data_IF_575573014873
#
_entry.id   IF_575573014873
#
_cell.length_a   1.000
_cell.length_b   1.000
_cell.length_c   1.000
_cell.angle_alpha   90.00
_cell.angle_beta   90.00
_cell.angle_gamma   90.00
#
_symmetry.space_group_name_H-M   'P 1'
#
loop_
_entity.id
_entity.type
_entity.pdbx_description
1 polymer ?
#
# COMPACT_ATOMS: atom_id res chain seq x y z
N UNK A 1 64.93 9.49 17.50
CA UNK A 1 63.99 9.22 16.22
C UNK A 1 64.04 7.53 15.36
N UNK A 2 64.76 6.73 16.16
CA UNK A 2 65.02 5.58 16.22
C UNK A 2 63.37 4.93 16.89
N UNK A 3 63.46 5.31 18.12
CA UNK A 3 62.96 4.49 19.25
C UNK A 3 61.10 4.82 18.79
N UNK A 4 60.49 6.18 18.33
CA UNK A 4 59.17 6.44 17.49
C UNK A 4 59.01 5.71 16.71
N UNK A 5 59.89 5.33 15.70
CA UNK A 5 59.72 4.47 13.97
C UNK A 5 59.31 3.11 14.85
N UNK A 6 59.85 2.70 16.04
CA UNK A 6 59.73 1.16 16.24
C UNK A 6 58.34 1.05 17.14
N UNK A 7 57.60 2.14 17.60
CA UNK A 7 56.68 1.93 18.27
C UNK A 7 55.39 2.07 17.03
N UNK A 8 55.75 2.49 15.75
CA UNK A 8 54.58 2.93 15.08
C UNK A 8 54.33 1.87 14.50
N UNK A 9 55.65 0.78 14.19
CA UNK A 9 55.54 -0.59 13.48
C UNK A 9 54.91 -1.52 14.27
N UNK A 10 54.79 -1.10 15.54
CA UNK A 10 54.12 -2.57 16.63
C UNK A 10 52.62 -2.35 16.73
N UNK A 11 52.27 -0.80 16.18
CA UNK A 11 50.77 -0.63 16.17
C UNK A 11 50.20 -0.98 14.70
N UNK A 12 50.63 -0.66 13.85
CA UNK A 12 49.94 -1.41 13.11
C UNK A 12 50.57 -2.55 12.67
N UNK A 13 50.57 -3.63 13.62
CA UNK A 13 50.50 -5.12 13.31
C UNK A 13 49.48 -5.36 14.03
N UNK A 14 49.18 -4.79 15.04
CA UNK A 14 47.76 -5.25 15.99
C UNK A 14 46.41 -4.83 15.25
N UNK A 15 46.21 -4.14 14.08
CA UNK A 15 44.54 -4.24 13.28
C UNK A 15 44.58 -6.29 12.66
N UNK A 16 44.65 -6.79 13.16
CA UNK A 16 44.30 -8.18 13.35
C UNK A 16 42.91 -8.19 12.18
N UNK A 17 42.40 -8.32 11.04
CA UNK A 17 41.25 -8.73 10.52
C UNK A 17 40.54 -9.86 11.18
N UNK A 18 39.75 -9.12 12.18
CA UNK A 18 39.03 -9.86 12.69
C UNK A 18 37.74 -10.63 11.28
N UNK A 19 38.02 -11.50 11.02
CA UNK A 19 37.56 -12.20 10.03
C UNK A 19 36.07 -12.57 10.98
N UNK A 20 35.16 -12.49 10.42
CA UNK A 20 33.84 -13.13 10.96
C UNK A 20 33.72 -14.74 10.93
N UNK A 21 33.90 -15.53 11.47
CA UNK A 21 34.06 -17.00 11.24
C UNK A 21 32.53 -17.11 10.94
N UNK A 22 32.43 -17.88 9.47
CA UNK A 22 31.21 -18.50 8.66
C UNK A 22 31.51 -19.43 9.33
N UNK A 23 30.04 -19.93 9.94
CA UNK A 23 29.13 -20.88 10.00
C UNK A 23 28.33 -21.56 8.80
N UNK A 24 28.01 -22.72 8.91
CA UNK A 24 27.37 -23.51 8.28
C UNK A 24 26.20 -23.92 8.89
N UNK A 25 24.95 -23.10 8.46
CA UNK A 25 23.80 -23.65 9.18
C UNK A 25 22.42 -24.86 8.06
N UNK A 26 22.59 -25.96 8.64
CA UNK A 26 21.71 -26.91 7.70
C UNK A 26 20.16 -27.08 8.77
N UNK A 27 19.51 -27.15 7.75
CA UNK A 27 18.27 -27.67 8.01
C UNK A 27 16.99 -27.96 6.43
N UNK A 28 15.69 -28.28 7.21
CA UNK A 28 14.80 -28.36 6.34
C UNK A 28 13.61 -28.34 6.30
N UNK A 29 12.62 -27.27 5.09
CA UNK A 29 11.72 -26.26 5.07
C UNK A 29 10.70 -27.45 4.54
N UNK A 30 9.66 -27.53 5.30
CA UNK A 30 8.43 -28.72 5.53
C UNK A 30 7.24 -27.46 5.44
N UNK A 31 5.90 -28.03 4.89
CA UNK A 31 4.79 -27.48 5.52
C UNK A 31 4.14 -27.90 7.11
N UNK A 32 2.18 -27.88 6.86
CA UNK A 32 2.20 -27.81 8.50
C UNK A 32 2.11 -29.15 8.65
N UNK A 33 1.82 -30.27 7.35
CA UNK A 33 1.69 -31.39 7.20
C UNK A 33 3.07 -32.29 7.19
N UNK A 34 4.19 -31.64 7.44
CA UNK A 34 5.82 -32.59 7.54
C UNK A 34 5.92 -32.31 6.05
N UNK A 35 5.44 -32.58 4.61
CA UNK A 35 5.76 -32.27 3.40
C UNK A 35 6.99 -31.48 3.06
N UNK A 36 8.28 -32.03 2.61
CA UNK A 36 9.28 -30.86 2.18
C UNK A 36 8.61 -30.16 1.09
N UNK A 37 9.36 -28.86 0.83
CA UNK A 37 9.18 -27.74 0.56
C UNK A 37 10.56 -27.54 -0.80
N UNK A 38 10.32 -28.15 -1.54
CA UNK A 38 11.48 -27.98 -2.63
C UNK A 38 11.76 -26.67 -3.48
N UNK A 39 12.92 -25.96 -3.41
CA UNK A 39 12.90 -24.72 -3.98
C UNK A 39 12.78 -23.57 -3.21
N UNK A 40 12.32 -23.53 -2.34
CA UNK A 40 12.13 -22.64 -1.04
C UNK A 40 13.44 -21.94 -0.74
N UNK A 41 13.36 -20.67 -0.58
CA UNK A 41 14.59 -19.71 -0.55
C UNK A 41 14.50 -19.62 1.23
N UNK A 42 15.70 -19.69 1.60
CA UNK A 42 16.12 -19.75 2.89
C UNK A 42 17.24 -18.51 3.09
N UNK A 43 17.42 -17.46 3.38
CA UNK A 43 18.41 -16.33 3.85
C UNK A 43 18.49 -15.85 4.85
N UNK A 44 19.63 -14.95 5.01
CA UNK A 44 19.58 -14.39 6.32
C UNK A 44 19.58 -12.83 5.99
N UNK A 45 19.93 -11.89 7.42
CA UNK A 45 20.06 -10.37 7.29
C UNK A 45 21.11 -9.72 6.08
N UNK A 46 22.48 -10.49 6.10
CA UNK A 46 23.18 -9.83 5.21
C UNK A 46 23.23 -10.93 3.88
N UNK A 47 21.76 -11.33 3.31
CA UNK A 47 21.44 -11.60 2.06
C UNK A 47 22.53 -13.00 1.64
N UNK A 48 23.20 -13.60 2.36
CA UNK A 48 23.24 -14.83 2.21
C UNK A 48 22.00 -15.48 1.67
N UNK A 49 21.77 -16.65 0.90
CA UNK A 49 20.72 -17.20 0.30
C UNK A 49 21.00 -18.64 -0.13
N UNK A 50 20.25 -19.30 0.21
CA UNK A 50 20.62 -21.31 -0.15
C UNK A 50 18.64 -21.64 -0.91
N UNK A 51 18.54 -22.50 -1.76
CA UNK A 51 17.51 -22.96 -2.22
C UNK A 51 17.73 -24.38 -1.63
N UNK A 52 16.12 -24.63 -1.15
CA UNK A 52 15.89 -26.00 -0.96
C UNK A 52 16.33 -27.63 -1.60
N UNK A 53 16.44 -28.70 -1.59
CA UNK A 53 16.69 -29.38 -2.51
C UNK A 53 15.27 -29.96 -2.67
N UNK A 54 14.91 -31.65 -3.30
CA UNK A 54 13.65 -32.48 -3.78
C UNK A 54 13.72 -32.58 -2.11
N UNK A 55 14.37 -32.48 -0.93
CA UNK A 55 14.14 -33.05 0.00
C UNK A 55 13.82 -32.11 1.06
N UNK A 56 13.75 -30.76 0.59
CA UNK A 56 13.54 -29.57 1.47
C UNK A 56 14.95 -28.92 1.98
N UNK A 57 15.68 -29.65 1.99
CA UNK A 57 17.01 -29.37 2.87
C UNK A 57 18.25 -28.32 2.43
N UNK A 58 18.26 -27.12 3.51
CA UNK A 58 19.01 -26.64 2.53
C UNK A 58 20.44 -26.42 3.15
N UNK A 59 21.32 -25.92 3.25
CA UNK A 59 22.58 -25.68 3.82
C UNK A 59 23.21 -24.15 3.08
N UNK A 60 23.39 -23.24 4.09
CA UNK A 60 23.63 -21.49 4.63
C UNK A 60 24.65 -21.23 5.42
N UNK A 61 25.60 -20.77 4.61
CA UNK A 61 26.58 -20.34 5.52
C UNK A 61 26.12 -18.87 5.90
N UNK A 62 26.27 -18.66 7.38
CA UNK A 62 25.97 -17.42 7.90
C UNK A 62 27.27 -16.86 8.67
N UNK A 63 27.36 -15.63 8.60
CA UNK A 63 28.00 -15.29 10.10
C UNK A 63 27.49 -15.47 11.16
N UNK A 64 28.39 -15.99 12.42
CA UNK A 64 28.27 -16.32 13.88
C UNK A 64 27.22 -15.52 14.30
N UNK A 65 27.22 -13.95 14.18
CA UNK A 65 26.26 -13.29 14.80
C UNK A 65 24.64 -13.25 14.47
N UNK A 66 24.62 -13.84 13.07
CA UNK A 66 23.43 -14.12 12.74
C UNK A 66 22.29 -15.10 13.74
N UNK A 67 20.91 -14.82 14.14
CA UNK A 67 20.42 -15.66 15.05
C UNK A 67 18.91 -15.51 14.52
N UNK A 68 18.55 -14.94 13.34
CA UNK A 68 17.28 -15.44 12.59
C UNK A 68 17.83 -15.33 11.05
N UNK A 69 16.75 -16.67 10.73
CA UNK A 69 16.96 -17.07 9.14
C UNK A 69 15.24 -16.46 8.45
N UNK A 70 15.32 -16.53 7.53
CA UNK A 70 14.06 -16.34 6.89
C UNK A 70 13.78 -17.25 5.65
N UNK A 71 12.56 -17.73 5.80
CA UNK A 71 11.84 -18.35 4.81
C UNK A 71 11.10 -17.98 3.55
N UNK A 72 11.19 -18.01 2.05
CA UNK A 72 9.91 -18.00 1.32
C UNK A 72 10.32 -18.96 0.52
N UNK A 73 8.42 -19.02 0.19
CA UNK A 73 8.30 -20.08 -0.92
C UNK A 73 6.59 -19.08 -1.46
N UNK A 74 6.61 -19.99 -2.36
CA UNK A 74 5.79 -19.58 -3.62
C UNK A 74 4.43 -20.65 -3.43
N UNK A 75 3.07 -19.44 -1.98
CA UNK A 75 1.67 -20.56 -1.85
C UNK A 75 2.47 -20.03 -0.33
N UNK A 76 3.58 -19.88 -0.48
CA UNK A 76 3.22 -19.70 1.51
C UNK A 76 3.49 -18.32 2.02
N UNK A 77 3.17 -18.09 3.57
CA UNK A 77 3.89 -17.07 3.73
C UNK A 77 5.23 -17.03 4.58
N UNK A 78 5.70 -15.92 3.94
CA UNK A 78 7.04 -15.67 4.64
C UNK A 78 7.22 -16.05 5.76
N UNK A 79 8.25 -16.68 6.23
CA UNK A 79 9.06 -17.31 8.16
C UNK A 79 9.93 -16.48 8.26
N UNK A 80 9.73 -15.83 9.50
CA UNK A 80 10.90 -15.60 10.26
C UNK A 80 11.21 -16.37 11.10
N UNK A 81 12.58 -17.30 11.10
CA UNK A 81 12.91 -18.03 12.10
C UNK A 81 13.78 -17.73 13.13
N UNK A 82 14.20 -18.04 14.42
CA UNK A 82 14.95 -18.11 15.10
C UNK A 82 15.70 -18.96 15.63
N UNK A 83 17.21 -18.81 15.65
CA UNK A 83 17.59 -19.95 16.01
C UNK A 83 18.06 -20.18 17.47
N UNK A 84 17.67 -21.17 17.89
CA UNK A 84 18.13 -21.32 19.18
C UNK A 84 19.31 -21.80 19.72
N UNK A 85 19.73 -22.82 18.58
CA UNK A 85 20.50 -23.67 18.47
C UNK A 85 21.49 -23.85 17.34
N UNK A 86 22.39 -23.07 17.08
CA UNK A 86 22.80 -23.09 15.53
C UNK A 86 23.29 -24.10 14.83
N UNK A 87 24.31 -24.81 15.69
CA UNK A 87 24.87 -26.07 15.39
C UNK A 87 24.01 -27.08 15.03
N UNK A 88 22.71 -27.29 15.60
CA UNK A 88 21.28 -28.24 15.48
C UNK A 88 20.97 -28.18 13.93
N UNK A 89 20.96 -29.21 13.21
CA UNK A 89 19.19 -29.02 12.20
C UNK A 89 18.43 -28.29 12.15
N UNK A 90 18.01 -27.24 11.72
CA UNK A 90 16.74 -26.13 11.67
C UNK A 90 15.59 -27.18 10.80
N UNK A 91 14.77 -27.37 11.45
CA UNK A 91 13.34 -27.14 10.93
C UNK A 91 12.57 -26.52 10.54
N UNK A 92 11.79 -25.50 10.10
CA UNK A 92 11.26 -24.26 9.22
C UNK A 92 9.91 -24.83 8.98
N UNK A 93 8.99 -24.79 9.24
CA UNK A 93 7.68 -25.16 9.13
C UNK A 93 7.18 -23.97 8.68
N UNK A 94 6.33 -23.97 7.23
CA UNK A 94 5.41 -22.78 6.64
C UNK A 94 4.42 -22.84 6.39
N UNK A 95 3.55 -22.35 6.63
CA UNK A 95 2.15 -22.44 6.79
C UNK A 95 1.77 -21.70 5.21
N UNK A 96 0.44 -22.55 4.56
CA UNK A 96 0.63 -21.88 2.99
C UNK A 96 -0.33 -20.78 3.58
N UNK A 97 -0.11 -19.99 2.16
CA UNK A 97 -1.03 -18.97 2.25
C UNK A 97 -2.66 -19.10 1.64
N UNK A 98 -3.41 -19.31 3.15
CA UNK A 98 -4.62 -19.75 2.49
C UNK A 98 -5.32 -18.56 2.26
N UNK A 99 -5.29 -17.15 2.67
CA UNK A 99 -5.43 -16.15 1.98
C UNK A 99 -4.53 -15.45 1.88
N UNK A 100 -4.53 -14.72 0.22
CA UNK A 100 -3.96 -13.06 0.31
C UNK A 100 -4.29 -12.46 1.72
N UNK A 101 -3.57 -12.49 2.97
CA UNK A 101 -3.49 -11.23 3.66
C UNK A 101 -2.78 -10.03 2.99
N UNK A 102 -3.72 -9.28 2.89
CA UNK A 102 -3.75 -7.76 2.00
C UNK A 102 -2.46 -7.35 3.04
N UNK A 103 -1.43 -7.83 2.45
CA UNK A 103 0.11 -6.88 2.85
C UNK A 103 -0.13 -5.63 2.90
N UNK A 104 -0.91 -5.29 4.54
CA UNK A 104 -0.88 -3.95 4.46
C UNK A 104 0.77 -3.48 5.26
N UNK A 105 1.49 -3.49 4.36
CA UNK A 105 2.50 -2.73 4.41
C UNK A 105 2.18 -1.67 4.86
N UNK A 106 2.08 -1.48 6.55
CA UNK A 106 2.42 -0.30 7.29
C UNK A 106 3.77 -0.10 7.37
N UNK A 107 3.94 0.27 5.78
CA UNK A 107 5.24 1.38 5.69
C UNK A 107 5.20 2.78 6.29
N UNK A 108 5.60 2.92 7.59
CA UNK A 108 5.36 4.51 7.97
C UNK A 108 6.14 5.64 6.91
N UNK A 109 5.25 5.24 5.76
CA UNK A 109 6.30 6.26 4.82
C UNK A 109 4.97 7.37 4.93
N UNK A 110 4.73 8.41 5.13
CA UNK A 110 4.18 9.84 5.35
C UNK A 110 4.20 9.60 3.45
N UNK A 111 3.67 9.71 2.53
CA UNK A 111 3.12 10.22 1.31
C UNK A 111 2.85 8.98 0.04
N UNK A 112 3.22 9.21 -1.00
CA UNK A 112 3.02 8.45 -2.10
C UNK A 112 3.95 7.11 -2.04
N UNK A 113 3.45 5.65 -1.22
CA UNK A 113 4.56 4.80 -1.44
C UNK A 113 4.93 3.99 -3.32
N UNK A 114 5.59 4.02 -3.57
CA UNK A 114 6.22 2.99 -4.78
C UNK A 114 6.49 1.40 -4.09
N UNK A 115 5.22 0.69 -4.71
CA UNK A 115 5.33 -0.81 -4.76
C UNK A 115 6.71 -1.50 -5.74
N UNK A 116 7.84 -1.91 -5.11
CA UNK A 116 8.51 -1.95 -6.15
C UNK A 116 8.72 -3.60 -6.12
N UNK A 117 7.54 -4.56 -5.70
CA UNK A 117 7.24 -5.89 -5.86
C UNK A 117 6.32 -6.08 -6.70
N UNK A 118 5.23 -5.48 -7.37
CA UNK A 118 4.88 -5.72 -7.82
C UNK A 118 5.36 -5.38 -9.67
N UNK A 119 4.30 -6.52 -10.34
CA UNK A 119 4.98 -6.72 -11.28
C UNK A 119 4.68 -5.25 -12.39
N UNK A 120 3.04 -4.80 -11.77
CA UNK A 120 3.00 -3.05 -12.22
C UNK A 120 3.70 -2.09 -11.30
N UNK A 121 3.87 -1.16 -12.19
CA UNK A 121 4.02 0.37 -11.80
C UNK A 121 3.33 0.98 -10.67
N UNK A 122 3.38 0.10 -9.53
CA UNK A 122 2.00 0.78 -9.16
C UNK A 122 2.59 1.48 -7.78
N UNK A 123 2.05 2.96 -7.63
CA UNK A 123 1.84 3.97 -6.91
C UNK A 123 1.30 3.45 -5.60
N UNK A 124 1.14 3.94 -4.14
CA UNK A 124 -0.19 3.59 -3.21
C UNK A 124 -0.18 5.26 -2.60
N UNK A 125 -1.36 5.59 -2.62
CA UNK A 125 -1.12 6.84 -1.79
C UNK A 125 -2.01 6.70 -0.29
N UNK A 126 -1.48 6.92 0.77
CA UNK A 126 -1.69 6.26 2.19
C UNK A 126 -3.08 6.97 2.70
N UNK A 127 -3.93 6.36 3.70
CA UNK A 127 -4.49 7.25 4.29
C UNK A 127 -3.98 8.73 5.29
N UNK A 128 -3.20 7.99 5.54
CA UNK A 128 -2.05 9.67 6.21
C UNK A 128 -1.63 10.73 4.99
N UNK A 129 -1.47 10.18 3.96
CA UNK A 129 -1.11 11.13 2.90
C UNK A 129 -2.32 11.58 2.15
N UNK A 130 -4.22 11.31 2.54
CA UNK A 130 -5.20 11.57 2.60
C UNK A 130 -5.50 12.88 3.31
N UNK A 131 -5.24 12.26 4.36
CA UNK A 131 -5.61 13.35 5.33
C UNK A 131 -4.58 14.49 5.72
N UNK A 132 -3.54 14.58 5.39
CA UNK A 132 -2.60 15.54 5.13
C UNK A 132 -2.50 16.67 4.05
N UNK A 133 -3.08 15.88 2.78
CA UNK A 133 -3.60 16.91 1.73
C UNK A 133 -5.09 17.53 2.27
N UNK A 134 -5.70 16.75 3.17
CA UNK A 134 -7.03 17.33 3.32
C UNK A 134 -8.13 17.23 2.72
N UNK A 135 -7.93 16.49 1.66
CA UNK A 135 -8.62 15.56 0.75
C UNK A 135 -10.23 15.53 0.87
N UNK A 136 -11.00 15.98 0.78
CA UNK A 136 -12.70 16.08 0.81
C UNK A 136 -13.40 14.84 -0.44
N UNK A 137 -12.53 14.84 -1.29
CA UNK A 137 -13.39 13.59 -2.14
C UNK A 137 -11.71 13.10 -3.06
N UNK A 138 -12.53 11.93 -3.59
CA UNK A 138 -11.64 11.10 -4.43
C UNK A 138 -11.00 12.17 -5.90
N UNK A 139 -11.49 13.14 -6.03
CA UNK A 139 -10.92 13.63 -7.36
C UNK A 139 -10.16 14.67 -7.03
N UNK A 140 -9.87 15.34 -5.44
CA UNK A 140 -9.11 15.97 -4.96
C UNK A 140 -7.81 15.17 -4.29
N UNK A 141 -7.98 13.80 -3.96
CA UNK A 141 -6.84 13.11 -3.21
C UNK A 141 -5.59 13.00 -4.79
N UNK A 142 -5.68 13.09 -5.90
CA UNK A 142 -5.05 13.80 -6.95
C UNK A 142 -3.91 14.50 -6.72
N UNK A 143 -4.53 15.90 -6.43
CA UNK A 143 -3.79 17.05 -6.36
C UNK A 143 -2.60 16.78 -5.92
N UNK A 144 -2.17 15.76 -5.33
CA UNK A 144 -0.29 15.68 -4.98
C UNK A 144 -0.40 14.76 -5.10
N UNK A 145 -0.71 13.85 -6.52
CA UNK A 145 -0.21 12.53 -6.98
C UNK A 145 0.37 13.38 -8.55
N UNK A 146 1.47 13.06 -9.15
CA UNK A 146 2.43 14.02 -10.32
C UNK A 146 1.84 13.35 -11.38
N UNK A 147 1.18 12.03 -11.39
CA UNK A 147 0.94 10.70 -12.67
C UNK A 147 -0.65 10.90 -12.94
N UNK A 148 -1.20 11.49 -12.14
CA UNK A 148 -2.82 11.31 -12.55
C UNK A 148 -3.16 12.78 -11.87
N UNK A 149 -3.96 13.41 -13.45
CA UNK A 149 -4.51 14.98 -13.38
C UNK A 149 -5.75 14.96 -13.24
N UNK A 150 -6.53 15.44 -12.83
CA UNK A 150 -8.12 16.18 -12.63
C UNK A 150 -8.33 17.67 -12.98
N UNK A 151 -9.26 16.92 -14.56
CA UNK A 151 -9.38 18.33 -15.44
C UNK A 151 -11.15 18.05 -15.04
N UNK A 152 -11.65 19.54 -15.27
CA UNK A 152 -12.91 19.69 -15.54
C UNK A 152 -13.29 19.48 -16.50
N UNK A 153 -14.52 18.27 -16.70
CA UNK A 153 -15.24 17.99 -18.23
C UNK A 153 -16.24 18.83 -18.67
N UNK A 154 -17.02 19.31 -17.82
CA UNK A 154 -18.09 20.14 -17.73
C UNK A 154 -18.19 20.89 -16.83
N UNK A 155 -18.35 22.68 -16.76
CA UNK A 155 -18.53 23.70 -16.11
C UNK A 155 -19.65 24.02 -15.62
N UNK A 156 -20.57 23.72 -16.27
CA UNK A 156 -21.61 23.75 -15.94
C UNK A 156 -22.39 22.88 -14.56
N UNK A 157 -21.83 21.43 -14.79
CA UNK A 157 -22.64 20.54 -13.71
C UNK A 157 -21.30 19.95 -12.57
N UNK A 158 -20.10 20.79 -12.72
CA UNK A 158 -18.94 20.59 -12.38
C UNK A 158 -18.11 19.39 -11.71
N UNK A 159 -18.88 18.28 -13.13
CA UNK A 159 -18.20 16.80 -13.83
C UNK A 159 -16.54 16.76 -14.11
N UNK A 160 -16.36 16.32 -13.12
CA UNK A 160 -14.65 16.11 -13.56
C UNK A 160 -14.25 14.35 -14.29
N UNK A 161 -13.11 14.52 -14.86
CA UNK A 161 -12.04 13.72 -15.58
C UNK A 161 -10.93 13.18 -15.50
N UNK A 162 -10.95 11.93 -15.02
CA UNK A 162 -9.34 11.98 -14.41
C UNK A 162 -8.35 11.98 -15.58
N UNK A 163 -7.58 12.00 -15.74
CA UNK A 163 -6.57 11.97 -16.99
C UNK A 163 -5.04 11.11 -16.73
N UNK A 164 -4.80 9.74 -16.89
CA UNK A 164 -3.45 9.35 -16.44
C UNK A 164 -2.50 9.31 -17.52
N UNK A 165 -1.19 9.91 -17.38
CA UNK A 165 0.04 10.22 -18.23
C UNK A 165 -0.66 11.07 -19.60
N UNK A 166 -1.50 11.75 -19.37
CA UNK A 166 -2.13 13.26 -19.99
C UNK A 166 -3.26 12.68 -21.11
N UNK A 167 -4.00 11.15 -20.92
CA UNK A 167 -4.66 10.74 -21.57
C UNK A 167 -5.90 10.64 -20.52
N UNK A 168 -7.10 10.62 -21.13
CA UNK A 168 -8.53 11.03 -20.93
C UNK A 168 -9.30 9.96 -19.88
N UNK A 169 -9.98 10.34 -18.58
CA UNK A 169 -10.37 9.02 -18.58
C UNK A 169 -11.36 7.63 -18.97
N UNK A 170 -11.44 8.03 -20.24
CA UNK A 170 -12.20 6.27 -20.74
C UNK A 170 -10.89 5.31 -21.33
N UNK A 171 -9.64 5.85 -20.55
CA UNK A 171 -8.64 5.04 -20.60
C UNK A 171 -7.64 4.59 -19.50
N UNK A 172 -8.44 5.16 -18.46
CA UNK A 172 -8.30 4.84 -17.32
C UNK A 172 -9.12 3.98 -16.68
N UNK A 173 -8.76 2.49 -16.03
CA UNK A 173 -9.41 1.40 -15.23
C UNK A 173 -9.84 2.14 -13.86
N UNK A 174 -11.15 2.36 -13.32
CA UNK A 174 -11.52 2.56 -12.41
C UNK A 174 -12.08 1.60 -11.78
N UNK A 175 -11.70 0.83 -10.33
CA UNK A 175 -11.74 -0.08 -9.55
C UNK A 175 -11.94 0.44 -7.94
N UNK A 176 -12.62 -0.49 -7.41
CA UNK A 176 -13.00 -0.28 -5.98
C UNK A 176 -12.62 -1.83 -4.76
N UNK A 177 -11.69 -1.62 -4.44
CA UNK A 177 -11.85 -3.37 -4.06
C UNK A 177 -11.38 -3.87 -5.01
N UNK A 178 -10.49 -3.93 -6.05
CA UNK A 178 -10.73 -4.90 -7.29
C UNK A 178 -11.88 -5.13 -7.87
N UNK A 179 -13.12 -4.52 -8.01
CA UNK A 179 -13.92 -4.90 -8.55
C UNK A 179 -14.50 -3.21 -9.08
N UNK A 180 -14.41 -3.47 -11.17
CA UNK A 180 -15.05 -2.50 -11.68
C UNK A 180 -15.83 -1.61 -11.04
N UNK A 181 -15.40 -0.20 -10.92
CA UNK A 181 -16.94 0.64 -10.56
C UNK A 181 -16.02 1.81 -11.34
N UNK A 182 -16.91 2.82 -11.49
CA UNK A 182 -17.46 4.27 -11.82
C UNK A 182 -16.93 3.98 -13.21
N UNK A 183 -18.01 3.27 -14.29
CA UNK A 183 -17.79 2.84 -15.59
C UNK A 183 -18.90 3.81 -16.55
N UNK A 184 -18.54 4.54 -18.03
CA UNK A 184 -19.75 5.11 -18.48
C UNK A 184 -19.53 6.27 -18.03
N UNK A 185 -20.63 6.97 -17.36
CA UNK A 185 -21.67 8.11 -17.31
C UNK A 185 -21.07 8.39 -16.01
N UNK A 186 -20.41 7.31 -15.36
CA UNK A 186 -20.79 7.10 -13.39
C UNK A 186 -18.81 7.98 -13.40
N UNK A 187 -18.27 7.73 -14.58
CA UNK A 187 -16.55 7.78 -14.54
C UNK A 187 -16.81 9.35 -14.47
N UNK A 188 -17.22 9.64 -14.75
CA UNK A 188 -17.66 11.32 -14.41
C UNK A 188 -17.92 12.05 -12.96
N UNK A 189 -19.16 12.05 -12.83
CA UNK A 189 -19.60 12.30 -11.32
C UNK A 189 -19.08 11.48 -10.46
N UNK A 190 -18.78 9.95 -10.42
CA UNK A 190 -18.44 9.35 -9.39
C UNK A 190 -17.70 9.56 -8.73
N UNK A 191 -16.17 10.79 -8.96
CA UNK A 191 -15.48 10.75 -8.46
C UNK A 191 -15.61 11.71 -7.19
N UNK A 192 -16.92 12.81 -7.19
CA UNK A 192 -17.05 13.49 -5.65
C UNK A 192 -17.87 12.87 -5.01
N UNK A 193 -18.36 11.71 -4.97
CA UNK A 193 -19.48 10.76 -4.62
C UNK A 193 -18.46 9.98 -3.20
N UNK A 194 -17.07 10.06 -3.56
CA UNK A 194 -16.64 9.05 -2.93
C UNK A 194 -15.74 9.84 -2.16
N UNK A 195 -16.13 10.36 -0.83
CA UNK A 195 -15.49 10.84 0.62
C UNK A 195 -14.27 10.75 0.65
N UNK A 196 -13.27 11.51 0.80
CA UNK A 196 -12.01 11.03 1.20
C UNK A 196 -11.61 10.04 2.51
N UNK A 197 -12.04 10.82 3.41
CA UNK A 197 -11.79 10.36 4.85
C UNK A 197 -12.33 8.41 5.06
N UNK A 198 -13.24 8.33 3.92
CA UNK A 198 -13.86 6.77 4.03
C UNK A 198 -13.09 6.02 3.32
N UNK A 199 -11.82 6.52 2.47
CA UNK A 199 -10.81 6.09 1.80
C UNK A 199 -9.83 5.70 3.52
N UNK A 200 -9.44 3.93 2.81
CA UNK A 200 -7.73 3.31 3.70
C UNK A 200 -6.55 4.01 2.44
N UNK A 201 -6.64 3.36 0.99
CA UNK A 201 -5.69 4.08 0.33
C UNK A 201 -6.29 3.79 -1.21
N UNK A 202 -5.40 4.67 -2.18
CA UNK A 202 -5.74 4.45 -3.41
C UNK A 202 -4.50 4.03 -4.13
N UNK A 203 -4.52 3.00 -5.10
CA UNK A 203 -3.60 2.18 -5.39
C UNK A 203 -3.67 2.89 -7.02
N UNK A 204 -2.72 3.66 -7.46
CA UNK A 204 -2.77 3.85 -9.16
C UNK A 204 -1.88 2.87 -10.21
N UNK A 205 -2.07 2.15 -10.64
CA UNK A 205 -0.90 0.93 -11.24
C UNK A 205 -1.26 1.90 -12.71
N UNK A 206 0.15 2.11 -12.94
CA UNK A 206 0.69 2.44 -14.92
C UNK A 206 0.81 1.49 -16.19
N UNK A 207 0.18 2.08 -16.63
CA UNK A 207 0.29 0.89 -18.11
C UNK A 207 -1.23 0.21 -18.31
N UNK A 208 -0.91 -0.69 -19.52
CA UNK A 208 -2.00 -2.04 -19.26
C UNK A 208 -2.25 -2.98 -18.22
N UNK A 209 -3.23 -2.75 -17.47
CA UNK A 209 -3.74 -4.01 -16.85
C UNK A 209 -4.17 -5.44 -17.34
N UNK A 210 -4.57 -6.20 -16.18
CA UNK A 210 -4.93 -7.58 -16.46
C UNK A 210 -6.12 -7.20 -17.36
N UNK A 211 -6.79 -7.89 -18.01
CA UNK A 211 -8.05 -8.23 -18.93
C UNK A 211 -9.19 -8.83 -17.91
N UNK A 212 -9.11 -8.97 -17.13
CA UNK A 212 -9.68 -9.92 -15.99
C UNK A 212 -10.64 -8.65 -15.43
N UNK A 213 -10.51 -7.69 -15.01
CA UNK A 213 -11.38 -6.60 -14.55
C UNK A 213 -12.18 -5.75 -15.78
N UNK A 214 -11.58 -5.92 -17.18
CA UNK A 214 -12.34 -5.25 -18.42
C UNK A 214 -10.70 -4.92 -19.23
N UNK A 215 -11.34 -3.72 -20.17
CA UNK A 215 -10.56 -3.44 -21.55
C UNK A 215 -10.48 -1.96 -21.10
N UNK A 216 -11.23 -1.37 -20.35
CA UNK A 216 -10.90 0.20 -20.29
C UNK A 216 -9.02 0.62 -20.05
N UNK A 217 -8.76 -0.38 -19.40
CA UNK A 217 -6.73 -0.21 -18.63
C UNK A 217 -6.26 -0.21 -19.67
N UNK A 218 -6.04 1.28 -20.76
CA UNK A 218 -4.95 1.47 -21.70
C UNK A 218 -3.65 1.85 -21.04
N UNK A 219 -4.27 3.24 -20.43
CA UNK A 219 -3.15 3.91 -19.74
C UNK A 219 -2.81 3.43 -18.34
N UNK A 220 -3.51 2.94 -17.68
CA UNK A 220 -3.65 1.81 -16.10
C UNK A 220 -4.83 2.10 -15.44
N UNK A 221 -4.67 1.75 -14.29
CA UNK A 221 -6.07 1.47 -13.28
C UNK A 221 -6.07 2.31 -11.87
N UNK A 222 -6.47 2.48 -11.63
CA UNK A 222 -7.17 3.44 -10.38
C UNK A 222 -8.09 2.46 -9.45
N UNK A 223 -7.43 1.72 -8.37
CA UNK A 223 -8.07 1.32 -7.30
C UNK A 223 -8.47 1.75 -5.45
N UNK A 224 -9.34 1.77 -5.08
CA UNK A 224 -9.74 2.80 -4.23
C UNK A 224 -10.03 1.75 -3.30
N UNK A 225 -9.62 1.74 -2.19
CA UNK A 225 -9.79 0.60 -0.87
C UNK A 225 -10.18 1.53 0.12
N UNK A 226 -11.36 0.76 0.67
CA UNK A 226 -12.16 1.54 1.54
C UNK A 226 -11.43 1.49 3.10
N UNK A 227 -12.07 1.81 3.94
CA UNK A 227 -11.57 1.59 5.35
C UNK A 227 -12.13 0.47 5.60
N UNK A 228 -11.85 -0.67 6.65
CA UNK A 228 -12.18 -1.57 6.53
C UNK A 228 -12.79 -1.26 8.33
N UNK A 229 -14.19 -2.25 8.67
CA UNK A 229 -14.68 -2.14 10.02
C UNK A 229 -13.37 -2.34 11.58
N UNK A 230 -12.81 -3.80 10.67
CA UNK A 230 -11.85 -4.16 11.98
C UNK A 230 -10.87 -3.24 12.39
N UNK A 231 -10.43 -2.08 10.80
CA UNK A 231 -8.83 -1.23 11.06
C UNK A 231 -9.54 0.43 11.64
N UNK A 232 -10.56 0.30 11.14
CA UNK A 232 -11.58 1.71 11.14
C UNK A 232 -11.35 1.59 12.47
N UNK A 233 -11.17 3.62 12.87
CA UNK A 233 -11.31 3.79 13.99
C UNK A 233 -13.09 3.58 14.89
N UNK A 234 -13.16 3.68 15.93
CA UNK A 234 -14.34 3.33 16.46
C UNK A 234 -15.16 4.49 16.36
N UNK A 235 -14.62 6.05 15.99
CA UNK A 235 -15.37 7.04 16.01
C UNK A 235 -14.70 7.84 15.15
N UNK A 236 -14.71 8.28 14.05
CA UNK A 236 -13.97 9.25 13.28
C UNK A 236 -15.10 10.42 13.10
N UNK A 237 -14.79 11.91 13.13
CA UNK A 237 -15.67 13.04 12.69
C UNK A 237 -14.15 13.87 12.05
N UNK A 238 -14.50 14.58 11.02
CA UNK A 238 -14.01 15.30 9.85
C UNK A 238 -15.50 16.16 9.49
N UNK A 239 -14.97 17.39 10.22
CA UNK A 239 -15.35 18.62 10.07
C UNK A 239 -14.29 19.36 8.71
N UNK A 240 -14.76 20.24 7.04
CA UNK A 240 -13.98 20.91 6.76
C UNK A 240 -15.23 21.95 5.85
N UNK A 241 -14.59 23.14 6.09
CA UNK A 241 -15.02 24.61 5.32
C UNK A 241 -13.96 25.22 5.30
N UNK A 242 -14.40 25.97 3.72
CA UNK A 242 -13.53 26.66 3.50
C UNK A 242 -14.18 28.51 2.92
N UNK A 243 -13.50 29.41 2.70
CA UNK A 243 -13.95 30.38 2.04
C UNK A 243 -14.69 30.47 1.21
N UNK A 244 -14.43 29.78 0.13
CA UNK A 244 -15.83 29.99 -0.69
C UNK A 244 -16.97 29.44 -0.33
N UNK A 245 -17.41 29.13 1.10
CA UNK A 245 -18.55 28.73 1.40
C UNK A 245 -18.82 27.10 1.63
N UNK A 246 -17.87 26.65 1.06
CA UNK A 246 -18.58 24.91 1.58
C UNK A 246 -18.19 24.47 2.94
N UNK A 247 -19.07 23.10 2.87
CA UNK A 247 -18.99 23.06 4.02
C UNK A 247 -19.65 21.62 3.81
N UNK A 248 -18.41 20.58 4.74
CA UNK A 248 -18.14 19.27 4.81
C UNK A 248 -18.45 18.21 5.94
N UNK A 249 -19.03 17.17 6.25
CA UNK A 249 -19.49 16.69 7.29
C UNK A 249 -19.19 15.02 7.27
N UNK A 250 -18.22 14.25 7.77
CA UNK A 250 -17.53 12.97 7.41
C UNK A 250 -18.43 12.76 9.04
N UNK A 251 -18.64 11.17 9.30
CA UNK A 251 -19.12 10.92 10.11
C UNK A 251 -18.30 9.12 9.97
N UNK A 252 -17.59 8.18 10.89
CA UNK A 252 -17.25 6.67 10.42
C UNK A 252 -17.93 6.72 11.73
N UNK A 253 -18.54 5.46 12.27
CA UNK A 253 -18.64 4.64 13.25
C UNK A 253 -18.54 2.83 12.83
N UNK A 254 -17.17 2.67 13.77
CA UNK A 254 -17.20 0.95 13.63
C UNK A 254 -17.48 0.31 14.62
N UNK A 255 -18.06 -0.72 14.60
CA UNK A 255 -18.14 -1.63 15.90
C UNK A 255 -17.93 -2.87 15.85
N UNK A 256 -17.30 -3.73 16.56
CA UNK A 256 -17.24 -5.60 16.60
C UNK A 256 -18.24 -5.91 17.12
N UNK A 257 -18.85 -6.40 16.97
CA UNK A 257 -20.01 -7.41 17.61
C UNK A 257 -19.38 -8.75 17.88
N UNK A 258 -18.88 -9.36 17.35
CA UNK A 258 -17.65 -10.27 17.72
C UNK A 258 -16.72 -10.56 16.73
N UNK A 259 -15.64 -11.55 17.14
CA UNK A 259 -15.10 -12.31 16.38
C UNK A 259 -14.84 -12.33 14.39
N UNK A 260 -16.11 -12.76 14.67
CA UNK A 260 -16.80 -13.20 12.78
C UNK A 260 -17.15 -11.87 12.49
N UNK A 261 -17.98 -10.97 13.08
CA UNK A 261 -18.87 -9.65 12.61
C UNK A 261 -18.56 -8.60 13.20
N UNK A 262 -18.07 -7.47 12.10
CA UNK A 262 -17.92 -5.97 12.32
C UNK A 262 -18.61 -5.73 11.30
N UNK A 263 -19.13 -4.39 11.67
CA UNK A 263 -19.78 -3.79 10.83
C UNK A 263 -19.17 -2.22 11.04
N UNK A 264 -19.48 -1.02 9.90
CA UNK A 264 -18.95 -0.12 9.82
C UNK A 264 -20.16 0.70 9.13
N UNK A 265 -20.44 2.09 9.83
CA UNK A 265 -21.47 2.85 9.17
C UNK A 265 -20.72 4.40 8.93
N UNK A 266 -20.77 4.90 7.56
CA UNK A 266 -20.11 5.91 6.91
C UNK A 266 -21.07 7.33 6.65
N UNK A 267 -21.12 8.49 6.78
CA UNK A 267 -21.90 9.21 6.93
C UNK A 267 -21.40 10.81 6.05
N UNK A 268 -21.56 11.25 4.73
CA UNK A 268 -21.02 12.35 4.45
C UNK A 268 -22.08 13.15 3.78
N UNK A 269 -22.20 14.39 4.51
CA UNK A 269 -22.51 15.85 4.03
C UNK A 269 -22.02 16.66 2.91
N UNK A 270 -22.16 17.08 2.27
CA UNK A 270 -21.34 18.12 0.81
C UNK A 270 -22.22 19.32 1.06
N UNK A 271 -22.22 20.68 1.10
CA UNK A 271 -22.98 21.66 0.58
C UNK A 271 -21.89 22.83 -0.05
N UNK A 272 -22.28 23.11 -0.65
CA UNK A 272 -21.94 24.61 -1.38
C UNK A 272 -22.60 25.22 -2.24
N UNK A 273 -23.48 25.70 -1.87
CA UNK A 273 -24.03 26.61 -2.26
C UNK A 273 -24.08 28.49 -2.62
N UNK A 274 -22.96 28.89 -2.55
CA UNK A 274 -22.46 29.99 -2.30
C UNK A 274 -22.40 30.32 -4.01
N UNK A 275 -22.93 31.47 -4.42
CA UNK A 275 -23.04 32.02 -5.73
C UNK A 275 -21.11 32.86 -5.96
N UNK A 276 -20.45 32.14 -6.50
CA UNK A 276 -19.26 32.67 -6.70
C UNK A 276 -18.89 32.89 -8.55
N UNK A 277 -18.91 34.55 -8.60
CA UNK A 277 -18.61 35.01 -10.32
C UNK A 277 -17.93 36.38 -9.83
N UNK A 278 -16.88 36.01 -9.83
CA UNK A 278 -15.34 36.52 -9.32
C UNK A 278 -15.25 37.70 -10.66
N UNK A 279 -15.57 37.23 -11.77
CA UNK A 279 -14.86 38.13 -12.63
C UNK A 279 -16.88 38.79 -13.56
N UNK A 280 -17.93 38.70 -12.62
CA UNK A 280 -18.90 39.40 -13.04
C UNK A 280 -19.49 39.03 -14.42
N UNK A 281 -19.29 37.90 -15.34
CA UNK A 281 -19.58 37.60 -16.63
C UNK A 281 -21.12 37.05 -16.40
N UNK A 282 -21.87 36.71 -15.55
CA UNK A 282 -23.10 36.05 -15.28
C UNK A 282 -23.33 35.14 -14.91
N UNK A 283 -21.98 34.14 -14.85
CA UNK A 283 -21.93 32.92 -14.76
C UNK A 283 -21.07 32.25 -13.69
N UNK A 284 -21.58 31.13 -13.09
CA UNK A 284 -20.97 30.41 -12.10
C UNK A 284 -19.27 30.33 -12.25
N UNK A 285 -18.46 30.68 -11.16
CA UNK A 285 -17.27 30.05 -11.39
C UNK A 285 -17.30 28.55 -10.98
N UNK A 286 -17.91 28.47 -9.93
CA UNK A 286 -18.22 26.79 -9.17
C UNK A 286 -19.47 26.75 -9.40
N UNK A 287 -20.58 25.00 -9.57
CA UNK A 287 -21.53 24.83 -9.46
C UNK A 287 -21.94 24.50 -8.25
N UNK A 288 -23.14 24.74 -8.00
CA UNK A 288 -23.95 25.14 -7.06
C UNK A 288 -23.85 23.20 -6.54
N UNK A 289 -23.36 22.98 -5.26
CA UNK A 289 -23.44 21.50 -5.08
C UNK A 289 -24.22 21.10 -4.15
N UNK A 290 -25.12 20.02 -3.23
CA UNK A 290 -25.49 19.24 -2.26
C UNK A 290 -25.57 18.19 -2.75
N UNK A 291 -25.18 17.27 -1.39
CA UNK A 291 -24.81 15.71 -1.57
C UNK A 291 -25.14 15.11 0.17
N UNK A 292 -25.78 14.28 -0.10
CA UNK A 292 -25.72 13.36 1.21
C UNK A 292 -25.11 11.84 1.01
N UNK A 293 -24.48 11.11 1.23
CA UNK A 293 -24.07 9.87 1.26
C UNK A 293 -23.91 9.03 2.63
N UNK A 294 -24.83 7.69 2.05
CA UNK A 294 -24.34 6.86 3.00
C UNK A 294 -23.68 5.43 2.93
N UNK A 295 -23.08 4.88 3.21
CA UNK A 295 -22.51 3.79 3.08
C UNK A 295 -22.39 2.27 4.09
N UNK A 296 -22.88 1.50 4.70
CA UNK A 296 -22.82 0.49 5.35
C UNK A 296 -21.81 -0.87 4.86
N UNK A 297 -21.21 -1.10 5.75
CA UNK A 297 -20.01 -2.30 5.21
C UNK A 297 -20.19 -3.54 6.45
#
# INVERSE_FOLDING_TARGET
MKKFLIWMVVTCIGCGNLWAADRTVKGYVLDKEGTPLPGAYVYDEDKHTAVTNEDGYFELSVSEEIKQLRAAYVGFNALIYTMERPDDIQILVMSPSTELEEVVVTAGGTGTIKNRSNVLNTESVTSQALTRAACCNLSESFETNPSVDVAYSDAVTGAKQIQLLGLAGTYVQMLTENFPNLRGVASTYGLDYIPGPWMQSIQVSKGAASVKNGYESVTGQIDVEYKKPKVADPLLVNLFANSTGRYEGNAVGAVELNDRLSTALFLNYYNEERTHDKNKDTFLDMPEMQSFSVMNR
#
